data_IF_107744977099
#
_entry.id   IF_107744977099
#
_cell.length_a   1.000
_cell.length_b   1.000
_cell.length_c   1.000
_cell.angle_alpha   90.00
_cell.angle_beta   90.00
_cell.angle_gamma   90.00
#
_symmetry.space_group_name_H-M   'P 1'
#
loop_
_entity.id
_entity.type
_entity.pdbx_description
1 polymer ?
#
# COMPACT_ATOMS: atom_id res chain seq x y z
N UNK A 1 18.49 -18.89 19.98
CA UNK A 1 18.62 -17.92 20.16
C UNK A 1 17.09 -16.83 20.34
N UNK A 2 16.41 -17.70 21.24
CA UNK A 2 14.99 -17.04 22.32
C UNK A 2 15.49 -15.96 23.48
N UNK A 3 16.47 -15.69 23.22
CA UNK A 3 16.56 -14.63 24.61
C UNK A 3 16.71 -13.22 23.66
N UNK A 4 17.22 -13.28 22.63
CA UNK A 4 17.59 -11.97 21.53
C UNK A 4 16.36 -11.24 21.31
N UNK A 5 15.23 -11.88 21.21
CA UNK A 5 13.98 -11.53 21.42
C UNK A 5 13.45 -10.54 22.02
N UNK A 6 13.59 -10.70 23.59
CA UNK A 6 13.15 -10.29 24.36
C UNK A 6 13.82 -9.29 24.90
N UNK A 7 14.95 -9.00 24.95
CA UNK A 7 16.42 -7.71 24.71
C UNK A 7 16.26 -6.29 23.67
N UNK A 8 15.81 -6.81 22.30
CA UNK A 8 15.29 -6.40 21.67
C UNK A 8 13.67 -5.69 21.67
N UNK A 9 12.90 -6.49 22.38
CA UNK A 9 11.55 -5.48 22.85
C UNK A 9 11.86 -5.08 24.20
N UNK A 10 12.95 -4.82 25.04
CA UNK A 10 12.97 -3.87 25.99
C UNK A 10 13.77 -2.74 25.23
N UNK A 11 14.42 -3.00 24.94
CA UNK A 11 15.68 -1.90 24.05
C UNK A 11 14.17 -1.03 22.97
N UNK A 12 13.72 -1.42 22.80
CA UNK A 12 12.10 -1.04 22.01
C UNK A 12 11.66 -0.33 22.94
N UNK A 13 11.30 -0.57 23.88
CA UNK A 13 10.25 -0.15 24.92
C UNK A 13 11.27 0.97 25.84
N UNK A 14 12.33 0.81 25.69
CA UNK A 14 12.96 1.53 26.54
C UNK A 14 13.28 3.01 25.75
N UNK A 15 13.57 2.67 24.09
CA UNK A 15 13.89 3.90 23.20
C UNK A 15 12.43 4.44 22.93
N UNK A 16 10.97 3.80 22.80
CA UNK A 16 9.87 4.48 22.96
C UNK A 16 9.55 5.05 24.25
N UNK A 17 10.15 4.74 25.38
CA UNK A 17 9.49 5.66 26.73
C UNK A 17 10.31 6.81 26.57
N UNK A 18 11.69 6.76 26.14
CA UNK A 18 12.67 8.10 26.13
C UNK A 18 12.14 9.18 25.06
N UNK A 19 11.36 8.78 23.87
CA UNK A 19 11.10 9.59 22.76
C UNK A 19 9.88 10.48 23.20
N UNK A 20 9.03 8.92 24.26
CA UNK A 20 7.53 10.09 24.83
C UNK A 20 7.88 10.52 25.92
N UNK A 21 9.35 10.75 26.29
CA UNK A 21 9.62 11.85 28.03
C UNK A 21 10.16 13.32 26.64
N UNK A 22 10.58 12.98 25.96
CA UNK A 22 10.63 14.58 24.98
C UNK A 22 9.80 15.17 24.30
N UNK A 23 8.77 14.46 24.37
CA UNK A 23 7.45 15.30 23.78
C UNK A 23 6.26 15.73 24.61
N UNK A 24 6.71 16.04 25.61
CA UNK A 24 5.77 17.23 26.90
C UNK A 24 5.85 18.05 26.49
N UNK A 25 6.38 18.88 25.75
CA UNK A 25 6.16 20.32 25.18
C UNK A 25 4.87 20.84 24.27
N UNK A 26 3.87 20.95 25.00
CA UNK A 26 2.83 22.02 24.14
C UNK A 26 1.95 21.15 23.60
N UNK A 27 0.87 21.00 24.52
CA UNK A 27 -0.80 20.38 23.60
C UNK A 27 -1.55 21.48 23.92
N UNK A 28 -2.39 21.29 22.61
CA UNK A 28 -3.46 22.33 22.91
C UNK A 28 -4.87 21.68 22.01
N UNK A 29 -5.97 21.77 22.51
CA UNK A 29 -7.15 21.85 22.12
C UNK A 29 -7.93 20.98 21.00
N UNK A 30 -8.82 19.71 21.33
CA UNK A 30 -9.77 19.30 20.34
C UNK A 30 -10.34 19.94 19.14
N UNK A 31 -10.71 19.20 18.58
CA UNK A 31 -11.34 19.55 17.04
C UNK A 31 -13.21 18.54 17.98
N UNK A 32 -14.12 19.61 17.44
CA UNK A 32 -15.41 18.78 17.95
C UNK A 32 -16.11 17.64 16.77
N UNK A 33 -16.83 17.13 16.66
CA UNK A 33 -17.34 16.29 16.33
C UNK A 33 -18.28 16.70 15.49
N UNK A 34 -18.00 16.52 13.94
CA UNK A 34 -19.10 17.36 12.65
C UNK A 34 -20.55 16.57 12.59
N UNK A 35 -21.74 17.07 12.95
CA UNK A 35 -23.04 16.42 13.07
C UNK A 35 -23.30 15.66 11.49
N UNK A 36 -24.28 14.53 11.96
CA UNK A 36 -24.79 13.87 11.04
C UNK A 36 -25.82 14.60 10.14
N UNK A 37 -25.29 14.55 8.52
CA UNK A 37 -26.40 15.16 7.75
C UNK A 37 -26.79 14.15 7.37
N UNK A 38 -28.13 14.91 7.07
CA UNK A 38 -29.51 13.74 6.40
C UNK A 38 -29.43 13.40 4.69
N UNK A 39 -29.65 12.35 4.42
CA UNK A 39 -29.97 11.82 3.55
C UNK A 39 -30.77 12.11 2.58
N UNK A 40 -30.67 13.57 2.01
CA UNK A 40 -31.68 13.70 1.23
C UNK A 40 -31.60 12.80 -0.39
N UNK A 41 -32.96 12.87 -0.64
CA UNK A 41 -32.64 12.29 -2.05
C UNK A 41 -32.56 13.22 -3.13
N UNK A 42 -31.34 13.21 -4.02
CA UNK A 42 -31.07 14.35 -4.59
C UNK A 42 -31.90 13.62 -6.07
N UNK A 43 -32.41 14.76 -6.18
CA UNK A 43 -33.63 15.22 -7.59
C UNK A 43 -33.07 14.28 -8.59
N UNK A 44 -33.88 13.67 -9.47
CA UNK A 44 -33.42 13.24 -11.03
C UNK A 44 -33.12 14.17 -12.00
N UNK A 45 -31.96 13.63 -12.38
CA UNK A 45 -31.44 14.43 -13.65
C UNK A 45 -30.50 13.97 -13.89
N UNK A 46 -29.30 13.15 -13.34
CA UNK A 46 -28.53 11.81 -13.92
C UNK A 46 -29.03 10.85 -14.50
N UNK A 47 -28.47 10.65 -15.79
CA UNK A 47 -28.84 9.66 -16.15
C UNK A 47 -28.73 7.69 -15.96
N UNK A 48 -28.93 7.60 -16.58
CA UNK A 48 -29.37 6.00 -16.13
C UNK A 48 -28.28 5.30 -15.21
N UNK A 49 -26.98 6.04 -14.60
CA UNK A 49 -26.08 5.34 -14.03
C UNK A 49 -26.04 6.40 -12.29
N UNK A 50 -26.00 4.93 -11.43
CA UNK A 50 -25.52 5.57 -9.80
C UNK A 50 -24.21 6.06 -9.93
N UNK A 51 -23.03 5.55 -10.44
CA UNK A 51 -21.61 6.02 -10.30
C UNK A 51 -20.69 5.69 -11.10
N UNK A 52 -20.62 6.69 -11.70
CA UNK A 52 -19.34 7.26 -13.09
C UNK A 52 -17.93 6.41 -12.07
N UNK A 53 -17.25 5.46 -12.89
CA UNK A 53 -15.39 4.94 -12.53
C UNK A 53 -14.82 5.63 -13.74
N UNK A 54 -14.11 6.50 -13.68
CA UNK A 54 -12.65 7.20 -14.78
C UNK A 54 -11.84 6.10 -14.28
N UNK A 55 -11.43 5.41 -15.63
CA UNK A 55 -10.62 4.37 -16.07
C UNK A 55 -10.50 2.96 -15.07
N UNK A 56 -10.41 1.88 -16.36
CA UNK A 56 -10.90 0.60 -15.98
C UNK A 56 -9.34 -0.16 -15.83
N UNK A 57 -8.47 0.28 -14.83
CA UNK A 57 -7.14 -0.45 -13.92
C UNK A 57 -7.37 -0.84 -12.92
N UNK A 58 -7.01 -1.57 -12.48
CA UNK A 58 -6.86 -2.02 -11.20
C UNK A 58 -8.18 -1.28 -10.46
N UNK A 59 -7.68 -0.38 -9.91
CA UNK A 59 -9.18 -0.31 -8.97
C UNK A 59 -9.98 -0.09 -9.78
N UNK A 60 -10.34 0.44 -10.83
CA UNK A 60 -11.63 1.32 -11.70
C UNK A 60 -12.77 -0.27 -12.09
N UNK A 61 -11.82 -0.89 -12.15
CA UNK A 61 -12.87 -2.22 -12.46
C UNK A 61 -13.36 -3.17 -11.30
N UNK A 62 -12.07 -3.27 -10.45
CA UNK A 62 -12.36 -3.97 -9.28
C UNK A 62 -13.69 -3.17 -8.15
N UNK A 63 -13.88 -2.12 -8.35
CA UNK A 63 -14.33 -1.09 -7.89
C UNK A 63 -16.11 -1.30 -8.73
N UNK A 64 -16.42 -1.26 -9.87
CA UNK A 64 -17.15 -1.59 -10.94
C UNK A 64 -17.69 -2.76 -10.44
N UNK A 65 -17.10 -4.11 -10.62
CA UNK A 65 -17.58 -5.06 -10.05
C UNK A 65 -18.30 -5.42 -8.48
N UNK A 66 -17.80 -4.83 -7.21
CA UNK A 66 -17.80 -4.91 -6.13
C UNK A 66 -19.10 -3.25 -5.81
N UNK A 67 -19.30 -2.17 -6.53
CA UNK A 67 -20.61 -1.50 -6.86
C UNK A 67 -21.87 -2.67 -7.66
N UNK A 68 -21.09 -3.40 -8.64
CA UNK A 68 -22.31 -4.10 -9.47
C UNK A 68 -23.17 -4.95 -8.78
N UNK A 69 -22.25 -5.69 -8.18
CA UNK A 69 -22.58 -6.75 -7.53
C UNK A 69 -23.60 -6.45 -6.34
N UNK A 70 -23.29 -5.05 -5.60
CA UNK A 70 -23.77 -4.82 -4.75
C UNK A 70 -25.34 -3.78 -5.56
N UNK A 71 -25.12 -3.91 -6.71
CA UNK A 71 -26.68 -3.46 -7.30
C UNK A 71 -26.77 -2.30 -8.07
N UNK A 72 -25.64 -1.50 -7.79
CA UNK A 72 -25.37 -0.10 -8.61
C UNK A 72 -25.08 -0.30 -9.99
N UNK A 73 -26.16 0.65 -10.57
CA UNK A 73 -25.61 1.15 -12.10
C UNK A 73 -24.19 2.06 -12.46
N UNK A 74 -23.46 1.37 -13.04
CA UNK A 74 -21.94 1.57 -12.77
C UNK A 74 -21.79 2.18 -14.51
N UNK A 75 -20.89 3.08 -14.36
CA UNK A 75 -21.05 3.44 -16.00
C UNK A 75 -19.53 3.49 -15.55
N UNK A 76 -18.46 3.06 -16.73
CA UNK A 76 -16.72 2.66 -16.49
C UNK A 76 -16.24 3.74 -17.77
N UNK A 77 -15.29 4.53 -17.82
CA UNK A 77 -15.24 4.88 -18.79
C UNK A 77 -13.35 4.70 -18.80
N UNK A 78 -13.26 4.22 -19.71
CA UNK A 78 -11.84 3.50 -20.16
C UNK A 78 -11.38 4.46 -21.59
N UNK A 79 -9.63 4.78 -21.36
CA UNK A 79 -9.21 5.66 -22.08
C UNK A 79 -8.97 4.49 -23.53
N UNK A 80 -8.49 3.14 -22.96
CA UNK A 80 -8.28 2.19 -24.26
C UNK A 80 -8.69 0.83 -23.32
N UNK A 81 -9.57 0.36 -24.07
CA UNK A 81 -10.20 -1.10 -23.48
C UNK A 81 -9.54 -2.19 -24.05
N UNK A 82 -8.05 -1.99 -25.63
CA UNK A 82 -7.29 -2.96 -25.46
C UNK A 82 -6.38 -3.65 -24.58
N UNK A 83 -5.54 -3.99 -24.62
CA UNK A 83 -4.54 -4.86 -23.65
C UNK A 83 -3.53 -3.80 -23.46
N UNK A 84 -3.66 -3.68 -21.84
CA UNK A 84 -2.43 -2.74 -21.53
C UNK A 84 -0.93 -3.49 -21.92
N UNK A 85 0.16 -3.00 -23.11
CA UNK A 85 1.41 -3.44 -22.44
C UNK A 85 2.15 -2.63 -21.40
N UNK A 86 2.74 -3.04 -20.49
CA UNK A 86 3.30 -2.06 -19.91
C UNK A 86 4.31 -2.88 -19.14
N UNK A 87 5.18 -2.55 -18.17
CA UNK A 87 5.82 -3.35 -17.09
C UNK A 87 5.52 -3.25 -15.54
N UNK A 88 4.51 -1.82 -15.17
CA UNK A 88 3.94 -1.67 -13.63
C UNK A 88 2.55 -3.04 -13.58
N UNK A 89 2.98 -3.31 -12.21
CA UNK A 89 1.53 -3.98 -11.59
C UNK A 89 2.13 -5.06 -12.17
N UNK A 90 3.05 -6.30 -11.91
CA UNK A 90 2.76 -7.40 -12.88
C UNK A 90 3.37 -8.12 -11.37
N UNK A 91 3.32 -7.97 -10.02
CA UNK A 91 3.50 -8.62 -8.92
C UNK A 91 1.96 -8.46 -8.19
N UNK A 92 1.26 -9.12 -7.55
CA UNK A 92 0.17 -9.33 -6.67
C UNK A 92 0.40 -9.65 -5.48
N UNK A 93 0.71 -9.23 -4.42
CA UNK A 93 1.27 -9.66 -2.81
C UNK A 93 0.12 -10.25 -2.38
N UNK A 94 0.12 -10.83 -0.92
CA UNK A 94 -0.55 -11.81 -0.86
C UNK A 94 -1.96 -11.01 -0.22
N UNK A 95 -1.55 -9.80 0.29
CA UNK A 95 -2.77 -9.24 0.92
C UNK A 95 -3.93 -8.65 -0.60
N UNK A 96 -2.65 -8.38 -1.35
CA UNK A 96 -3.87 -8.10 -2.95
C UNK A 96 -4.43 -9.14 -3.16
N UNK A 97 -4.29 -10.76 -3.21
CA UNK A 97 -4.42 -12.11 -3.13
C UNK A 97 -5.91 -12.40 -2.72
N UNK A 98 -5.87 -11.75 -1.35
CA UNK A 98 -6.70 -11.73 0.00
C UNK A 98 -7.95 -11.03 -0.38
N UNK A 99 -7.41 -10.00 -0.77
CA UNK A 99 -8.91 -8.41 -1.96
C UNK A 99 -9.33 -9.20 -2.42
N UNK A 100 -9.04 -10.00 -3.74
CA UNK A 100 -9.63 -10.28 -4.90
C UNK A 100 -10.35 -11.44 -4.26
N UNK A 101 -9.94 -11.94 -3.36
CA UNK A 101 -10.73 -13.40 -3.21
C UNK A 101 -12.05 -12.57 -2.17
N UNK A 102 -11.64 -11.52 -1.11
CA UNK A 102 -13.08 -10.75 -0.22
C UNK A 102 -14.23 -10.48 -0.85
N UNK A 103 -13.37 -9.69 -2.36
CA UNK A 103 -14.13 -9.12 -3.28
C UNK A 103 -15.29 -10.05 -4.46
N UNK A 104 -14.35 -11.18 -4.66
CA UNK A 104 -15.24 -12.58 -5.40
C UNK A 104 -14.79 -12.25 -6.65
N UNK A 105 -13.08 -12.13 -7.02
CA UNK A 105 -12.49 -11.39 -7.96
C UNK A 105 -10.96 -12.51 -8.30
N UNK A 106 -11.04 -13.49 -7.50
CA UNK A 106 -9.91 -14.57 -6.92
C UNK A 106 -9.58 -15.36 -8.51
N UNK A 107 -10.76 -15.29 -9.68
CA UNK A 107 -10.71 -16.31 -10.69
C UNK A 107 -10.13 -15.53 -11.83
N UNK A 108 -9.87 -14.16 -11.48
CA UNK A 108 -8.70 -12.83 -12.60
C UNK A 108 -7.58 -13.31 -12.65
N UNK A 109 -6.59 -13.70 -11.89
CA UNK A 109 -5.44 -14.09 -11.61
C UNK A 109 -5.69 -15.77 -12.36
N UNK A 110 -6.29 -16.13 -12.60
CA UNK A 110 -6.84 -17.95 -13.36
C UNK A 110 -6.35 -17.60 -14.83
N UNK A 111 -5.94 -18.37 -15.45
CA UNK A 111 -5.83 -18.79 -16.72
C UNK A 111 -5.03 -17.37 -17.89
N UNK A 112 -4.10 -16.93 -16.85
CA UNK A 112 -3.43 -15.55 -17.75
C UNK A 112 -2.05 -16.20 -17.41
N UNK A 113 -1.62 -17.37 -17.15
CA UNK A 113 -0.02 -17.95 -16.97
C UNK A 113 0.61 -17.08 -15.60
N UNK A 114 -0.33 -17.05 -14.71
CA UNK A 114 0.31 -16.47 -13.53
C UNK A 114 0.98 -17.33 -12.96
N UNK A 115 2.41 -17.19 -12.05
CA UNK A 115 3.56 -17.92 -11.23
C UNK A 115 2.92 -17.67 -9.79
N UNK A 116 2.85 -18.51 -8.96
CA UNK A 116 2.70 -18.71 -7.86
C UNK A 116 4.32 -18.21 -7.05
N UNK A 117 4.05 -17.30 -6.41
CA UNK A 117 5.18 -17.08 -5.66
C UNK A 117 5.19 -16.88 -3.89
N UNK A 118 5.92 -18.00 -3.63
CA UNK A 118 6.15 -18.73 -1.78
C UNK A 118 6.98 -17.77 -1.08
N UNK A 119 8.19 -16.62 -2.09
CA UNK A 119 8.68 -16.52 -1.20
C UNK A 119 9.89 -15.43 -1.78
N UNK A 120 11.02 -14.54 -1.10
CA UNK A 120 11.92 -13.82 -1.93
C UNK A 120 13.24 -14.71 -2.02
N UNK A 121 14.19 -14.37 -2.66
CA UNK A 121 15.61 -14.48 -2.55
C UNK A 121 16.54 -12.88 -2.59
N UNK A 122 16.54 -12.78 -1.59
CA UNK A 122 17.29 -11.39 -1.45
C UNK A 122 19.18 -12.06 -1.75
N UNK A 123 19.82 -11.13 -2.58
CA UNK A 123 21.52 -11.45 -2.97
C UNK A 123 22.04 -10.38 -2.36
N UNK A 124 22.73 -10.21 -1.99
CA UNK A 124 23.46 -8.89 -1.38
C UNK A 124 25.31 -9.36 -0.71
N UNK A 125 26.26 -8.64 -1.09
CA UNK A 125 27.83 -8.89 -0.98
C UNK A 125 27.97 -10.64 -0.86
N UNK A 126 27.44 -11.21 -2.21
CA UNK A 126 27.95 -12.54 -2.35
C UNK A 126 27.27 -13.64 -1.68
N UNK A 127 26.40 -12.99 -0.81
CA UNK A 127 25.47 -13.83 0.18
C UNK A 127 23.90 -13.60 -0.01
N UNK A 128 23.23 -14.75 0.27
CA UNK A 128 22.09 -14.84 -0.15
C UNK A 128 21.21 -15.57 1.66
N UNK A 129 19.96 -14.54 1.48
CA UNK A 129 18.75 -14.77 2.39
C UNK A 129 17.32 -14.92 1.75
N UNK A 130 17.24 -16.39 2.27
CA UNK A 130 15.44 -17.01 1.78
C UNK A 130 14.45 -16.62 2.37
N UNK A 131 13.59 -15.55 2.04
CA UNK A 131 12.52 -15.50 2.68
C UNK A 131 11.09 -15.55 1.83
N UNK A 132 11.04 -17.16 2.85
CA UNK A 132 9.62 -17.59 3.25
C UNK A 132 8.43 -16.55 3.24
N UNK A 133 6.89 -16.05 2.43
CA UNK A 133 5.91 -15.45 2.90
C UNK A 133 5.67 -16.57 4.01
N UNK A 134 4.93 -16.32 5.20
CA UNK A 134 3.76 -17.17 6.28
C UNK A 134 2.45 -17.82 5.56
N UNK A 135 2.69 -18.40 4.85
CA UNK A 135 1.16 -18.75 4.25
C UNK A 135 0.72 -20.27 5.29
N UNK A 136 1.13 -20.30 6.54
CA UNK A 136 0.62 -21.59 7.37
C UNK A 136 -0.75 -21.38 7.81
N UNK A 137 -1.21 -20.19 7.88
CA UNK A 137 -2.24 -20.02 8.33
C UNK A 137 -3.37 -19.73 7.53
N UNK A 138 -3.13 -19.77 5.91
CA UNK A 138 -3.90 -19.12 5.09
C UNK A 138 -3.79 -20.28 3.77
N UNK A 139 -5.23 -20.33 3.31
CA UNK A 139 -5.84 -20.73 1.79
C UNK A 139 -4.14 -20.51 0.98
N UNK A 140 -4.09 -21.67 -0.18
CA UNK A 140 -3.69 -22.10 -0.92
C UNK A 140 -3.21 -20.72 -2.15
N UNK A 141 -4.67 -20.07 -2.19
CA UNK A 141 -4.50 -18.95 -3.13
C UNK A 141 -4.26 -17.67 -2.59
N UNK A 142 -3.70 -17.60 -1.20
CA UNK A 142 -3.25 -16.25 -0.56
C UNK A 142 -2.05 -16.11 -0.99
N UNK A 143 -1.09 -17.11 -1.53
CA UNK A 143 -0.11 -16.99 -1.99
C UNK A 143 0.27 -15.95 -3.04
N UNK A 144 1.18 -15.01 -3.18
CA UNK A 144 1.55 -14.09 -4.24
C UNK A 144 1.67 -14.64 -5.14
N UNK A 145 1.44 -13.64 -6.46
CA UNK A 145 1.28 -14.00 -8.25
C UNK A 145 2.29 -13.12 -8.84
N UNK A 146 2.51 -13.76 -9.83
CA UNK A 146 3.39 -13.14 -10.77
C UNK A 146 2.65 -13.09 -11.93
N UNK A 147 2.32 -12.20 -13.23
CA UNK A 147 1.66 -12.48 -13.87
C UNK A 147 2.37 -10.76 -15.44
N UNK A 148 1.38 -11.33 -16.63
CA UNK A 148 1.75 -10.45 -17.51
C UNK A 148 0.24 -9.62 -16.71
N UNK A 149 0.55 -8.24 -16.67
CA UNK A 149 -0.32 -7.15 -16.15
C UNK A 149 -1.35 -6.93 -17.17
N UNK A 150 -1.39 -7.18 -18.73
CA UNK A 150 -2.71 -6.59 -19.23
C UNK A 150 -3.15 -7.60 -19.66
N UNK A 151 -3.20 -8.67 -19.26
CA UNK A 151 -3.75 -10.06 -18.76
C UNK A 151 -4.66 -10.13 -17.73
N UNK A 152 -4.21 -9.35 -16.90
CA UNK A 152 -4.66 -9.26 -15.51
C UNK A 152 -6.27 -8.25 -15.69
N UNK A 153 -5.32 -7.40 -16.47
CA UNK A 153 -6.56 -6.36 -16.52
C UNK A 153 -7.61 -6.50 -17.23
N UNK A 154 -7.15 -7.33 -18.58
CA UNK A 154 -8.40 -8.14 -19.18
C UNK A 154 -9.52 -8.50 -18.02
N UNK A 155 -8.72 -9.60 -17.54
CA UNK A 155 -9.43 -9.98 -16.78
C UNK A 155 -10.30 -9.90 -15.96
N UNK A 156 -9.92 -8.59 -14.95
CA UNK A 156 -10.74 -7.79 -13.94
C UNK A 156 -11.87 -6.77 -15.11
N UNK A 157 -11.33 -6.62 -16.15
CA UNK A 157 -12.65 -5.74 -16.45
C UNK A 157 -13.91 -7.12 -17.10
N UNK A 158 -13.42 -7.99 -18.11
CA UNK A 158 -14.61 -8.81 -18.69
C UNK A 158 -15.43 -9.40 -17.04
N UNK A 159 -14.59 -9.54 -16.03
CA UNK A 159 -14.86 -9.94 -14.47
C UNK A 159 -16.62 -8.78 -14.06
N UNK A 160 -16.19 -7.72 -14.54
CA UNK A 160 -16.48 -6.66 -14.26
C UNK A 160 -18.00 -6.28 -14.80
N UNK A 161 -17.45 -6.14 -16.42
CA UNK A 161 -18.49 -6.43 -17.50
C UNK A 161 -19.81 -7.70 -17.56
N UNK A 162 -19.71 -8.30 -17.11
CA UNK A 162 -20.42 -9.81 -16.86
C UNK A 162 -21.31 -9.54 -15.98
N UNK A 163 -21.31 -8.13 -15.08
CA UNK A 163 -22.50 -7.80 -14.48
C UNK A 163 -23.26 -6.76 -15.38
N UNK A 164 -24.94 -6.89 -15.65
CA UNK A 164 -25.28 -6.46 -16.36
C UNK A 164 -25.55 -4.65 -16.04
N UNK A 165 -25.55 -4.55 -14.48
CA UNK A 165 -25.33 -3.77 -13.85
C UNK A 165 -24.35 -2.80 -14.09
N UNK A 166 -23.38 -3.14 -14.70
CA UNK A 166 -21.81 -2.33 -15.11
C UNK A 166 -21.97 -2.31 -16.64
N UNK A 167 -21.54 -1.21 -17.00
CA UNK A 167 -21.34 -0.43 -18.53
C UNK A 167 -19.87 -0.48 -18.59
N UNK A 168 -19.15 -0.63 -19.26
CA UNK A 168 -17.89 -0.45 -19.83
C UNK A 168 -17.73 0.14 -20.91
N UNK A 169 -17.09 1.38 -20.98
CA UNK A 169 -17.11 2.17 -22.32
C UNK A 169 -15.62 3.06 -22.97
N UNK A 170 -15.24 3.15 -24.07
CA UNK A 170 -14.12 3.17 -24.45
C UNK A 170 -14.09 5.05 -24.49
N UNK A 171 -13.54 5.86 -24.02
CA UNK A 171 -13.24 7.07 -23.81
C UNK A 171 -12.16 7.82 -23.27
N UNK A 172 -11.82 8.97 -23.24
CA UNK A 172 -10.81 9.74 -22.83
C UNK A 172 -11.37 10.68 -21.83
N UNK A 173 -11.73 10.75 -20.73
CA UNK A 173 -12.73 11.53 -19.72
C UNK A 173 -11.34 12.54 -19.65
N UNK A 174 -11.69 14.16 -20.24
CA UNK A 174 -11.52 15.45 -20.20
C UNK A 174 -11.36 16.43 -19.58
N UNK A 175 -12.50 16.37 -18.58
CA UNK A 175 -12.93 17.46 -17.49
C UNK A 175 -14.03 16.77 -16.69
N UNK A 176 -14.38 17.46 -15.03
CA UNK A 176 -15.71 17.25 -14.32
C UNK A 176 -16.38 18.57 -14.57
N UNK A 177 -17.90 17.29 -15.05
CA UNK A 177 -18.45 19.00 -14.64
C UNK A 177 -19.14 19.64 -13.33
N UNK A 178 -19.12 20.56 -13.13
CA UNK A 178 -19.12 21.05 -12.00
C UNK A 178 -20.22 22.44 -11.71
N UNK A 179 -21.31 21.64 -10.78
CA UNK A 179 -22.35 22.84 -10.39
C UNK A 179 -22.55 23.21 -8.84
N UNK A 180 -21.98 24.43 -8.98
CA UNK A 180 -21.78 25.47 -7.28
C UNK A 180 -21.00 24.53 -6.55
N UNK A 181 -20.00 24.26 -6.89
CA UNK A 181 -18.23 23.65 -6.54
C UNK A 181 -18.91 21.54 -6.24
N UNK A 182 -19.97 21.17 -6.42
CA UNK A 182 -20.58 19.81 -6.57
C UNK A 182 -20.10 19.11 -8.11
N UNK A 183 -19.70 18.41 -7.70
CA UNK A 183 -19.46 17.33 -9.16
C UNK A 183 -20.18 16.67 -9.47
N UNK A 184 -20.67 16.71 -10.74
CA UNK A 184 -22.28 16.03 -11.23
C UNK A 184 -22.02 14.87 -12.71
N UNK A 185 -20.70 14.81 -12.58
CA UNK A 185 -19.93 14.05 -13.86
C UNK A 185 -19.01 14.42 -14.47
N UNK A 186 -19.00 13.69 -15.83
CA UNK A 186 -17.76 14.37 -16.88
C UNK A 186 -18.05 13.79 -17.81
N UNK A 187 -16.80 15.42 -18.81
CA UNK A 187 -17.00 15.38 -20.36
C UNK A 187 -15.48 14.23 -20.45
N UNK A 188 -15.89 13.65 -21.45
CA UNK A 188 -14.95 12.71 -22.52
C UNK A 188 -15.03 12.89 -23.92
N UNK A 189 -14.00 12.25 -24.13
CA UNK A 189 -13.79 12.16 -26.06
C UNK A 189 -14.39 10.32 -26.40
N UNK A 190 -14.63 10.47 -26.89
CA UNK A 190 -15.40 9.25 -27.71
C UNK A 190 -14.28 8.58 -28.83
N UNK A 191 -14.31 7.09 -29.01
CA UNK A 191 -12.85 6.90 -29.78
C UNK A 191 -13.08 7.92 -31.24
N UNK A 192 -14.36 7.77 -32.16
CA UNK A 192 -14.17 9.10 -32.95
C UNK A 192 -13.66 10.64 -32.95
N UNK A 193 -13.41 10.84 -31.34
CA UNK A 193 -12.58 12.43 -30.99
C UNK A 193 -14.07 13.13 -30.69
N UNK A 194 -15.52 12.52 -31.07
CA UNK A 194 -16.61 13.28 -30.51
C UNK A 194 -16.68 13.75 -29.46
N UNK A 195 -16.81 14.63 -28.49
CA UNK A 195 -17.52 15.16 -27.03
C UNK A 195 -18.50 14.48 -26.48
N UNK A 196 -18.53 14.22 -25.49
CA UNK A 196 -19.95 13.44 -25.02
C UNK A 196 -19.47 13.86 -23.56
N UNK A 197 -21.38 13.72 -22.59
CA UNK A 197 -21.54 14.06 -21.57
C UNK A 197 -22.01 12.67 -20.76
N UNK A 198 -21.53 12.27 -19.36
CA UNK A 198 -22.71 11.34 -18.67
C UNK A 198 -22.34 12.05 -17.29
N UNK A 199 -23.33 11.80 -16.64
CA UNK A 199 -23.86 12.56 -15.45
C UNK A 199 -24.43 11.47 -14.55
N UNK A 200 -23.63 11.54 -12.99
CA UNK A 200 -24.19 10.29 -12.10
C UNK A 200 -23.71 11.26 -10.91
N UNK A 201 -24.73 10.75 -9.99
CA UNK A 201 -24.25 11.96 -8.30
C UNK A 201 -23.00 11.41 -7.53
N UNK A 202 -22.52 10.34 -8.17
CA UNK A 202 -20.91 9.88 -7.56
C UNK A 202 -20.81 9.50 -8.54
N UNK A 203 -19.10 10.26 -9.08
CA UNK A 203 -18.00 10.25 -9.61
C UNK A 203 -16.40 9.94 -9.06
N UNK A 204 -16.04 8.78 -9.34
CA UNK A 204 -15.02 8.21 -8.65
C UNK A 204 -13.98 8.19 -10.03
N UNK A 205 -12.51 8.73 -9.54
CA UNK A 205 -12.00 9.14 -10.25
C UNK A 205 -10.32 7.98 -10.08
N UNK A 206 -10.32 7.09 -11.37
CA UNK A 206 -9.47 5.93 -11.15
C UNK A 206 -8.22 5.97 -12.23
N UNK A 207 -7.91 6.92 -13.02
CA UNK A 207 -7.25 7.28 -14.19
C UNK A 207 -5.48 7.00 -13.54
N UNK A 208 -5.39 6.33 -12.58
CA UNK A 208 -4.26 5.91 -12.50
C UNK A 208 -2.86 7.35 -12.10
N UNK A 209 -1.45 6.71 -11.60
CA UNK A 209 -0.53 7.84 -11.37
C UNK A 209 -0.40 8.96 -12.19
N UNK A 210 -0.34 8.88 -13.65
CA UNK A 210 -0.28 10.50 -14.53
C UNK A 210 -1.70 10.97 -14.79
N UNK A 211 -3.15 10.72 -13.57
CA UNK A 211 -4.32 11.42 -13.66
C UNK A 211 -4.00 12.83 -14.40
N UNK A 212 -4.74 13.09 -14.74
CA UNK A 212 -5.09 14.94 -15.51
C UNK A 212 -6.13 15.07 -14.54
N UNK A 213 -6.57 14.70 -13.70
CA UNK A 213 -7.86 15.14 -13.25
C UNK A 213 -7.09 15.42 -11.59
N UNK A 214 -5.82 15.07 -10.87
CA UNK A 214 -5.70 15.17 -10.15
C UNK A 214 -5.37 16.99 -9.16
N UNK A 215 -5.16 17.36 -10.47
CA UNK A 215 -4.80 18.83 -9.58
C UNK A 215 -6.17 19.51 -9.70
N UNK A 216 -7.30 19.27 -9.95
CA UNK A 216 -8.42 19.73 -9.82
C UNK A 216 -9.19 19.10 -8.82
N UNK A 217 -8.76 18.24 -8.18
CA UNK A 217 -9.30 17.43 -6.89
C UNK A 217 -8.40 17.71 -5.73
N UNK A 218 -6.94 17.77 -5.52
CA UNK A 218 -5.90 18.03 -4.59
C UNK A 218 -4.89 18.74 -4.90
N UNK A 219 -5.00 20.29 -3.96
CA UNK A 219 -3.61 20.91 -4.03
C UNK A 219 -1.98 20.46 -3.74
N UNK A 220 -1.64 18.43 -3.11
CA UNK A 220 -0.96 18.13 -3.02
C UNK A 220 -0.06 18.50 -4.00
N UNK A 221 1.37 18.80 -4.30
CA UNK A 221 1.91 18.56 -5.36
C UNK A 221 2.89 17.21 -5.08
N UNK A 222 2.63 15.95 -5.77
CA UNK A 222 2.99 14.98 -5.65
C UNK A 222 4.29 14.71 -6.93
N UNK A 223 5.52 15.01 -6.46
CA UNK A 223 6.53 14.93 -6.91
C UNK A 223 6.66 13.42 -7.40
N UNK A 224 6.27 12.72 -9.03
CA UNK A 224 6.77 11.44 -9.32
C UNK A 224 7.93 12.19 -9.88
N UNK A 225 8.95 11.13 -8.86
CA UNK A 225 10.48 10.78 -9.46
C UNK A 225 10.51 9.67 -10.56
N UNK A 226 11.02 9.01 -11.31
CA UNK A 226 10.84 8.26 -12.33
C UNK A 226 11.86 7.19 -11.74
N UNK A 227 12.60 7.44 -10.77
CA UNK A 227 13.17 6.42 -10.01
C UNK A 227 12.51 5.17 -9.07
N UNK A 228 10.84 5.68 -8.71
CA UNK A 228 10.03 5.08 -8.64
C UNK A 228 9.09 4.24 -8.99
N UNK A 229 9.49 3.60 -9.69
CA UNK A 229 8.51 2.85 -10.77
C UNK A 229 8.21 1.19 -10.24
N UNK A 230 8.90 0.99 -9.03
CA UNK A 230 8.59 -0.85 -8.55
C UNK A 230 7.52 -0.12 -7.57
N UNK A 231 7.27 0.51 -6.87
CA UNK A 231 6.21 0.45 -5.87
C UNK A 231 5.33 1.17 -5.86
N UNK A 232 4.05 1.05 -6.84
CA UNK A 232 2.93 2.04 -6.97
C UNK A 232 1.55 1.48 -7.37
N UNK A 233 0.86 0.53 -6.02
CA UNK A 233 -0.19 0.42 -6.27
C UNK A 233 -1.10 0.44 -4.92
N UNK A 234 -2.21 1.05 -4.47
CA UNK A 234 -2.66 1.60 -3.48
C UNK A 234 -2.84 2.60 -2.72
N UNK A 235 -3.36 3.46 -3.09
CA UNK A 235 -3.86 4.39 -2.29
C UNK A 235 -5.08 4.47 -2.10
N UNK A 236 -5.54 3.40 -1.58
CA UNK A 236 -6.80 3.17 -0.68
C UNK A 236 -6.78 2.07 0.19
N UNK A 237 -5.29 1.15 0.45
CA UNK A 237 -5.61 0.70 1.43
C UNK A 237 -4.21 0.49 2.49
N UNK A 238 -4.46 1.66 3.40
CA UNK A 238 -3.14 1.52 4.13
C UNK A 238 -2.11 1.93 3.86
N UNK A 239 -1.74 3.47 4.14
CA UNK A 239 -0.99 4.43 4.35
C UNK A 239 0.54 3.40 4.86
N UNK A 240 0.35 2.25 5.76
CA UNK A 240 1.12 1.17 6.20
C UNK A 240 2.12 1.10 5.29
N UNK A 241 1.26 0.29 4.27
CA UNK A 241 1.88 -0.64 3.20
C UNK A 241 3.17 0.73 1.98
N UNK A 242 2.80 1.43 1.74
CA UNK A 242 3.49 2.32 1.21
C UNK A 242 4.38 2.27 1.90
N UNK A 243 4.19 2.77 3.76
CA UNK A 243 5.92 3.18 4.45
C UNK A 243 6.83 2.26 4.32
N UNK A 244 6.04 1.04 4.26
CA UNK A 244 6.46 -0.25 4.17
C UNK A 244 7.86 -0.53 3.14
N UNK A 245 6.92 -0.08 2.01
CA UNK A 245 7.75 -0.16 1.02
C UNK A 245 8.70 1.39 0.65
N UNK A 246 8.21 2.26 0.85
CA UNK A 246 9.45 3.43 1.29
C UNK A 246 10.64 3.08 2.38
N UNK A 247 10.48 2.45 3.10
CA UNK A 247 11.55 1.77 4.17
C UNK A 247 12.51 1.40 3.87
N UNK A 248 11.90 -0.17 3.00
CA UNK A 248 12.59 -1.15 2.61
C UNK A 248 13.43 -0.29 1.16
N UNK A 249 12.61 0.71 0.38
CA UNK A 249 13.46 1.31 -0.59
C UNK A 249 14.97 2.25 0.06
N UNK A 250 14.61 3.18 1.24
CA UNK A 250 15.35 3.46 2.04
C UNK A 250 16.71 2.64 2.33
N UNK A 251 16.62 1.25 2.53
CA UNK A 251 17.16 0.53 3.54
C UNK A 251 18.29 -0.12 2.33
N UNK A 252 17.88 -0.36 1.29
CA UNK A 252 18.21 -1.28 -0.12
C UNK A 252 18.68 -0.60 -1.18
N UNK A 253 17.64 0.84 -1.37
CA UNK A 253 18.15 1.72 -2.48
C UNK A 253 19.57 2.01 -2.33
N UNK A 254 20.39 2.40 -3.50
CA UNK A 254 21.32 3.27 -3.59
C UNK A 254 21.28 4.58 -2.85
N UNK A 255 22.36 4.67 -1.86
CA UNK A 255 22.45 5.66 -0.95
C UNK A 255 23.78 6.74 -1.20
N UNK A 256 24.38 7.69 -0.90
CA UNK A 256 25.95 8.43 -0.73
C UNK A 256 26.08 8.37 0.71
N UNK A 257 24.87 7.76 1.64
CA UNK A 257 25.16 8.09 3.00
C UNK A 257 25.46 6.78 3.42
N UNK A 258 26.86 6.64 4.08
CA UNK A 258 27.45 5.46 4.51
C UNK A 258 26.44 4.31 6.08
N UNK A 259 25.59 5.42 6.36
CA UNK A 259 25.09 5.39 7.92
C UNK A 259 23.50 4.03 6.83
N UNK A 260 23.21 4.63 6.13
CA UNK A 260 21.72 4.15 5.25
C UNK A 260 22.35 2.82 4.96
N UNK A 261 23.96 2.91 4.52
CA UNK A 261 24.32 1.29 4.03
C UNK A 261 24.58 0.62 4.91
N UNK A 262 25.12 0.71 6.00
CA UNK A 262 25.25 -0.05 6.90
C UNK A 262 23.85 -0.02 7.93
N UNK A 263 22.79 0.38 7.86
CA UNK A 263 21.31 0.41 8.24
C UNK A 263 20.77 -1.49 7.34
N UNK A 264 21.29 -0.56 6.25
CA UNK A 264 20.87 -1.85 4.90
C UNK A 264 21.41 -2.86 4.78
N UNK A 265 22.44 -3.13 5.39
CA UNK A 265 23.43 -4.01 6.08
C UNK A 265 23.00 -4.99 6.89
N UNK A 266 23.06 -4.41 8.32
CA UNK A 266 22.31 -4.98 9.68
C UNK A 266 21.00 -5.48 9.11
N UNK A 267 19.90 -4.99 8.21
CA UNK A 267 18.49 -5.67 8.42
C UNK A 267 18.75 -6.73 7.19
N UNK A 268 20.07 -7.00 6.30
CA UNK A 268 19.75 -8.17 5.44
C UNK A 268 20.85 -9.28 6.46
N UNK A 269 21.64 -8.68 7.42
CA UNK A 269 21.95 -9.82 8.28
C UNK A 269 21.32 -10.41 9.22
N UNK A 270 20.76 -9.47 9.45
CA UNK A 270 19.10 -10.22 10.03
C UNK A 270 18.31 -10.97 9.46
N UNK A 271 17.69 -10.68 8.06
CA UNK A 271 16.91 -11.36 7.28
C UNK A 271 17.99 -12.61 7.06
N UNK A 272 18.78 -12.54 7.00
CA UNK A 272 19.87 -13.84 7.12
C UNK A 272 19.88 -14.79 8.07
N UNK A 273 19.47 -14.56 8.78
CA UNK A 273 19.55 -15.34 10.11
C UNK A 273 18.10 -15.87 10.35
N UNK A 274 17.15 -16.06 9.38
CA UNK A 274 15.90 -16.80 9.58
C UNK A 274 15.20 -16.41 10.65
N UNK A 275 13.61 -17.52 10.57
CA UNK A 275 13.16 -17.18 11.90
C UNK A 275 11.80 -16.15 11.74
N UNK A 276 11.78 -16.06 13.00
CA UNK A 276 10.53 -15.10 13.36
C UNK A 276 11.01 -13.70 12.57
N UNK A 277 12.51 -13.11 12.76
CA UNK A 277 12.49 -12.03 11.87
C UNK A 277 12.41 -12.18 10.33
N UNK A 278 13.02 -12.64 9.97
CA UNK A 278 12.69 -12.91 8.01
C UNK A 278 11.05 -13.39 7.89
N UNK A 279 10.07 -13.88 8.65
CA UNK A 279 9.08 -14.58 8.82
C UNK A 279 8.17 -13.45 8.97
N UNK A 280 7.93 -11.96 10.26
CA UNK A 280 7.60 -11.14 10.55
C UNK A 280 7.85 -10.32 9.00
N UNK A 281 8.94 -9.79 8.66
CA UNK A 281 9.69 -9.30 8.10
C UNK A 281 8.63 -9.75 6.44
N UNK A 282 8.60 -10.73 6.11
CA UNK A 282 7.65 -11.22 4.82
C UNK A 282 6.20 -10.67 5.04
N UNK A 283 5.74 -10.88 6.37
CA UNK A 283 4.14 -10.65 6.33
C UNK A 283 4.07 -8.98 6.03
N UNK A 284 4.77 -8.58 6.85
CA UNK A 284 4.81 -7.03 6.26
C UNK A 284 5.10 -6.79 5.10
N UNK A 285 5.81 -7.09 4.24
CA UNK A 285 6.25 -6.77 2.69
C UNK A 285 5.09 -7.50 1.77
N UNK A 286 4.40 -8.78 2.22
CA UNK A 286 3.33 -8.98 1.64
C UNK A 286 1.72 -8.38 2.21
N UNK A 287 1.77 -7.61 2.83
CA UNK A 287 0.72 -6.61 3.48
C UNK A 287 -0.02 -7.55 4.46
N UNK A 288 -0.01 -9.03 4.65
CA UNK A 288 -0.55 -9.97 5.89
C UNK A 288 -0.30 -9.61 6.95
N UNK A 289 0.62 -8.87 7.68
CA UNK A 289 0.49 -8.34 8.89
C UNK A 289 0.95 -6.33 9.01
N UNK A 290 -0.18 -5.75 8.86
CA UNK A 290 -0.20 -4.37 8.83
C UNK A 290 0.05 -3.73 10.03
N UNK A 291 0.85 -4.08 10.77
CA UNK A 291 1.01 -3.28 11.98
C UNK A 291 2.53 -2.42 12.51
N UNK A 292 2.13 -1.01 12.53
CA UNK A 292 3.18 -0.21 12.21
C UNK A 292 3.65 -0.19 13.16
N UNK A 293 3.63 -0.85 14.33
CA UNK A 293 4.05 -1.26 15.43
C UNK A 293 5.47 -1.93 15.84
N UNK A 294 4.94 -3.31 14.69
CA UNK A 294 6.29 -4.33 14.02
C UNK A 294 7.02 -3.75 13.34
N UNK A 295 6.47 -2.79 12.26
CA UNK A 295 7.73 -2.22 11.55
C UNK A 295 8.83 -1.61 12.38
N UNK A 296 7.91 -0.67 13.22
CA UNK A 296 8.77 -0.31 14.22
C UNK A 296 10.18 -1.02 14.90
N UNK A 297 9.94 -2.18 15.25
CA UNK A 297 10.11 -3.06 15.87
C UNK A 297 11.23 -3.86 15.18
N UNK A 298 11.37 -4.59 13.80
CA UNK A 298 12.09 -4.78 13.10
C UNK A 298 13.13 -3.64 12.61
N UNK A 299 12.83 -2.42 12.69
CA UNK A 299 14.07 -1.52 12.16
C UNK A 299 14.94 -1.31 13.80
N UNK A 300 14.52 -1.46 14.72
CA UNK A 300 14.89 -1.32 16.25
C UNK A 300 15.43 -2.59 16.17
N UNK A 301 15.38 -3.49 15.60
CA UNK A 301 16.33 -4.86 16.23
C UNK A 301 17.37 -4.71 14.74
N UNK A 302 17.44 -3.97 13.62
CA UNK A 302 18.03 -3.99 12.95
C UNK A 302 19.41 -2.97 13.52
N UNK A 303 18.88 -1.90 13.58
CA UNK A 303 19.45 -1.36 14.33
C UNK A 303 20.50 -1.76 15.30
N UNK A 304 19.78 -2.35 16.49
CA UNK A 304 20.88 -2.80 17.68
C UNK A 304 21.87 -3.97 16.82
N UNK A 305 21.17 -4.44 16.52
CA UNK A 305 22.43 -5.47 15.34
C UNK A 305 23.58 -4.87 14.26
N UNK A 306 23.31 -3.39 14.02
CA UNK A 306 24.60 -2.67 13.69
C UNK A 306 25.55 -1.99 14.54
N UNK A 307 24.79 -1.56 15.91
CA UNK A 307 25.16 -0.71 16.83
C UNK A 307 26.46 -1.98 17.45
N UNK A 308 25.35 -3.22 17.79
CA UNK A 308 26.65 -4.67 18.48
C UNK A 308 27.63 -4.48 17.39
N UNK A 309 27.51 -4.75 16.07
CA UNK A 309 29.22 -5.04 15.31
C UNK A 309 29.93 -3.81 14.92
N UNK A 310 29.41 -2.65 15.41
CA UNK A 310 30.19 -1.39 15.95
C UNK A 310 30.90 -1.26 17.08
N UNK A 311 30.68 -1.77 18.49
CA UNK A 311 30.82 -1.99 19.44
C UNK A 311 31.75 -3.18 19.89
N UNK A 312 31.66 -4.47 19.59
CA UNK A 312 32.05 -5.38 19.95
C UNK A 312 33.13 -5.67 19.25
N UNK A 313 33.75 -6.60 19.72
CA UNK A 313 34.18 -7.11 20.65
C UNK A 313 34.59 -6.01 22.25
N UNK A 314 35.30 -4.80 21.63
CA UNK A 314 35.74 -3.34 22.22
C UNK A 314 35.31 -2.30 22.08
N UNK A 315 34.45 -1.16 22.49
CA UNK A 315 33.87 -0.22 21.88
C UNK A 315 35.12 0.71 21.92
N UNK A 316 35.14 1.57 20.48
CA UNK A 316 35.75 2.06 20.23
C UNK A 316 35.18 3.61 20.02
N UNK A 317 36.15 4.66 19.63
CA UNK A 317 35.79 6.11 19.73
C UNK A 317 35.05 6.19 18.35
N UNK A 318 35.61 5.13 17.35
CA UNK A 318 34.94 5.61 15.96
C UNK A 318 34.03 4.35 15.98
N UNK A 319 33.64 3.61 16.89
CA UNK A 319 32.69 2.37 16.84
C UNK A 319 31.32 3.26 17.47
N UNK A 320 31.80 3.88 18.34
CA UNK A 320 30.97 4.80 19.14
C UNK A 320 30.16 6.45 18.31
N UNK A 321 31.16 6.89 17.35
CA UNK A 321 30.36 7.81 16.46
C UNK A 321 29.96 7.25 15.23
N UNK A 322 30.17 6.05 14.99
CA UNK A 322 29.52 5.62 13.80
C UNK A 322 28.14 4.52 14.20
N UNK A 323 28.06 4.39 15.65
CA UNK A 323 26.56 4.10 16.57
C UNK A 323 25.98 5.43 16.68
N UNK A 324 26.42 6.40 16.64
CA UNK A 324 25.52 7.72 16.90
C UNK A 324 24.80 7.87 15.45
N UNK A 325 25.19 7.57 14.42
CA UNK A 325 25.61 8.00 13.05
C UNK A 325 24.17 7.18 12.36
N UNK A 326 24.77 5.80 12.88
CA UNK A 326 23.34 4.59 12.48
C UNK A 326 22.09 5.11 13.44
N UNK A 327 22.25 5.12 14.03
CA UNK A 327 20.59 5.81 15.13
C UNK A 327 20.11 6.76 14.52
N UNK A 328 21.16 7.95 14.36
CA UNK A 328 20.28 9.12 13.95
C UNK A 328 19.96 8.89 12.51
N UNK A 329 20.35 8.15 11.35
CA UNK A 329 20.15 7.89 10.04
C UNK A 329 18.94 6.99 10.53
N UNK A 330 18.90 6.52 11.03
CA UNK A 330 17.63 5.35 11.35
C UNK A 330 16.05 5.82 11.80
N UNK A 331 16.47 6.85 12.57
CA UNK A 331 15.62 7.97 13.22
C UNK A 331 14.94 8.66 12.20
N UNK A 332 16.39 9.23 11.34
CA UNK A 332 15.97 9.67 10.28
C UNK A 332 14.52 9.11 8.81
N UNK A 333 14.65 7.90 9.23
CA UNK A 333 13.76 6.98 8.46
C UNK A 333 12.12 6.98 9.18
N UNK A 334 12.28 6.54 10.52
CA UNK A 334 11.06 6.10 11.26
C UNK A 334 10.25 7.04 11.62
N UNK A 335 11.33 8.09 12.06
CA UNK A 335 9.87 9.77 12.97
C UNK A 335 9.56 10.23 11.82
N UNK A 336 9.82 9.92 10.63
CA UNK A 336 8.69 10.90 9.35
C UNK A 336 7.29 9.44 9.30
N UNK A 337 7.68 8.55 9.61
CA UNK A 337 6.79 7.19 9.13
C UNK A 337 6.10 7.03 10.17
N UNK A 338 6.38 7.45 11.77
CA UNK A 338 5.29 7.21 12.57
C UNK A 338 4.46 8.65 12.80
N UNK A 339 5.28 9.99 12.69
CA UNK A 339 4.68 10.94 12.24
C UNK A 339 3.04 11.19 11.01
N UNK A 340 3.02 10.41 9.96
CA UNK A 340 2.69 10.26 9.28
C UNK A 340 1.55 9.29 9.42
N UNK A 341 1.58 8.29 9.96
CA UNK A 341 0.93 7.64 10.93
C UNK A 341 -0.31 8.20 11.99
N UNK A 342 0.39 8.70 12.41
CA UNK A 342 0.15 9.52 13.96
C UNK A 342 1.06 8.34 15.03
N UNK A 343 1.56 8.69 16.12
CA UNK A 343 2.43 8.37 17.26
C UNK A 343 1.30 7.78 17.74
N UNK A 344 0.09 8.28 17.90
CA UNK A 344 -0.90 7.31 19.15
C UNK A 344 -1.72 6.17 18.25
N UNK A 345 -1.44 6.06 17.12
CA UNK A 345 -2.04 4.90 16.07
C UNK A 345 -0.68 4.03 16.33
N UNK A 346 0.23 4.55 15.85
CA UNK A 346 1.29 3.33 15.87
C UNK A 346 1.71 2.46 17.36
N UNK A 347 1.23 3.23 18.39
CA UNK A 347 1.61 2.26 19.73
C UNK A 347 0.54 1.93 20.31
N UNK A 348 -0.63 2.37 20.01
CA UNK A 348 -1.76 2.09 20.66
C UNK A 348 -2.80 1.89 19.36
N UNK A 349 -3.02 0.71 18.38
CA UNK A 349 -3.45 0.22 17.37
C UNK A 349 -4.84 -0.13 17.41
N UNK A 350 -5.14 -0.37 18.70
CA UNK A 350 -6.86 -1.15 19.07
C UNK A 350 -7.62 0.18 18.73
N UNK A 351 -7.08 0.83 19.17
CA UNK A 351 -8.13 2.62 19.10
C UNK A 351 -8.58 2.68 17.97
N UNK A 352 -7.87 1.97 16.89
CA UNK A 352 -8.50 2.70 15.20
C UNK A 352 -8.74 1.23 14.39
N UNK A 353 -10.16 0.77 14.22
CA UNK A 353 -10.37 0.19 13.59
C UNK A 353 -10.06 -0.47 11.79
N UNK A 354 -9.36 0.74 11.51
CA UNK A 354 -9.09 0.50 9.83
C UNK A 354 -7.82 -0.38 9.93
N UNK A 355 -7.16 -0.55 10.36
CA UNK A 355 -5.95 -1.12 10.68
C UNK A 355 -5.69 -2.72 10.37
N UNK A 356 -7.17 -3.10 11.14
CA UNK A 356 -7.03 -4.37 11.32
C UNK A 356 -8.42 -5.03 11.44
N UNK A 357 -8.78 -5.49 9.74
CA UNK A 357 -9.83 -6.37 9.61
C UNK A 357 -9.25 -7.74 9.31
N UNK A 358 -9.27 -8.66 10.48
CA UNK A 358 -8.81 -9.52 10.24
C UNK A 358 -9.40 -10.63 9.01
N UNK A 359 -8.60 -11.18 8.04
CA UNK A 359 -9.44 -12.33 7.25
C UNK A 359 -10.75 -12.78 7.65
N UNK A 360 -11.84 -13.18 7.01
CA UNK A 360 -12.82 -13.34 7.19
C UNK A 360 -12.23 -14.82 7.67
N UNK A 361 -13.09 -15.25 8.83
CA UNK A 361 -13.02 -16.84 9.33
C UNK A 361 -12.47 -18.23 8.24
N UNK A 362 -13.74 -18.21 7.06
CA UNK A 362 -13.72 -18.64 5.87
C UNK A 362 -11.97 -19.01 5.26
N UNK A 363 -11.09 -17.97 5.73
CA UNK A 363 -10.32 -17.93 4.89
C UNK A 363 -8.79 -18.10 5.12
N UNK A 364 -9.05 -18.67 6.81
CA UNK A 364 -8.17 -19.48 8.09
C UNK A 364 -8.32 -20.23 8.06
N UNK A 365 -7.36 -20.88 7.57
CA UNK A 365 -7.82 -23.01 7.77
C UNK A 365 -7.74 -22.75 9.38
#
# INVERSE_FOLDING_TARGET
MEGMYPLGVIAASILAFLLLLGIHGRWGKGRKAAGKRDSGRVAAGFGGADVIVVGAGVTGSALAYALGKDGRRVHVIERDLAEPDRIVGEALQPRGCLNLLELGLEDCVDEIDAQRVLGYVLYKNGRSAKLSIPLEKYHVDVAARCFHHGRFIQRLREKAASLSSVQLKQGAVTSLIKEDGIVKGVVYKTKSGKESKAFAPLTVVCDGCFSNLRHTLCSSKVKINRELEVSFLFHFSLLITAFIHYAFYKLFGTSPDEARKEIGQAYFDCLSLGGRFSSDSTALIGGLNASPLHLVIHFLVAVTHGVGHLLLPIPSVRGLRGSARLISAAAGIVLPLMKAEGFRQTFFPATFPAYYRDPPAQLKQ
#
